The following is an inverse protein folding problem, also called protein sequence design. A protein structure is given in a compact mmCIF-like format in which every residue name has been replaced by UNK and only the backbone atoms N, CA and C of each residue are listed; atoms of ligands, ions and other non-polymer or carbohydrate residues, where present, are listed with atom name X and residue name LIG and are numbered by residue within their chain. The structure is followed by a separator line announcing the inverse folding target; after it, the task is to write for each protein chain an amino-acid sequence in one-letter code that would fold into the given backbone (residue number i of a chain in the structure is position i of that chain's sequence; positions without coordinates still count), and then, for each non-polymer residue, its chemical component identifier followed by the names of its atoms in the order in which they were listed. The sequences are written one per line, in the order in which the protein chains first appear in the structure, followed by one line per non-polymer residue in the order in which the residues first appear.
data_IF_023859318125
#
_entry.id   IF_023859318125
#
_cell.length_a   1.000
_cell.length_b   1.000
_cell.length_c   1.000
_cell.angle_alpha   90.00
_cell.angle_beta   90.00
_cell.angle_gamma   90.00
#
_symmetry.space_group_name_H-M   'P 1'
#
loop_
_entity.id
_entity.type
_entity.pdbx_description
1 polymer ?
#
# COMPACT_ATOMS: atom_id res chain seq x y z
N UNK A 1 -2.77 -14.56 -2.54
CA UNK A 1 -2.76 -12.76 -2.20
C UNK A 1 -3.61 -11.85 -2.55
N UNK A 2 -4.19 -12.46 -3.91
CA UNK A 2 -5.56 -11.34 -3.80
C UNK A 2 -6.59 -11.15 -3.02
N UNK A 3 -6.72 -12.60 -1.56
CA UNK A 3 -7.34 -12.48 -0.58
C UNK A 3 -6.89 -11.11 0.78
N UNK A 4 -5.36 -10.86 0.20
CA UNK A 4 -4.85 -9.92 1.60
C UNK A 4 -4.86 -8.73 1.28
N UNK A 5 -5.09 -8.15 -0.14
CA UNK A 5 -5.41 -6.92 -0.02
C UNK A 5 -6.63 -6.47 0.03
N UNK A 6 -7.49 -5.20 0.14
CA UNK A 6 -8.77 -4.39 0.62
C UNK A 6 -9.83 -5.40 -0.29
N UNK A 7 -10.66 -5.27 -0.09
CA UNK A 7 -11.86 -5.95 -0.61
C UNK A 7 -13.13 -4.86 -1.05
N UNK A 8 -14.00 -5.26 -1.82
CA UNK A 8 -14.89 -4.17 -2.20
C UNK A 8 -15.73 -3.69 -1.20
N UNK A 9 -16.02 -4.97 -0.02
CA UNK A 9 -16.96 -4.41 1.11
C UNK A 9 -16.18 -3.98 2.26
N UNK A 10 -14.95 -3.03 1.93
CA UNK A 10 -14.00 -3.09 3.12
C UNK A 10 -13.95 -1.44 2.92
N UNK A 11 -14.12 -0.85 1.31
CA UNK A 11 -13.96 0.49 1.15
C UNK A 11 -14.95 0.76 1.36
N UNK A 12 -14.89 2.40 1.44
CA UNK A 12 -16.40 3.85 0.81
C UNK A 12 -17.54 3.33 -0.21
N UNK A 13 -18.59 2.89 0.06
CA UNK A 13 -19.79 2.97 -1.13
C UNK A 13 -19.12 4.05 -1.93
N UNK A 14 -19.21 3.87 -3.60
CA UNK A 14 -19.08 4.57 -4.23
C UNK A 14 -17.81 4.71 -4.67
N UNK A 15 -16.84 4.35 -4.19
CA UNK A 15 -14.89 3.26 -4.54
C UNK A 15 -15.95 2.40 -5.93
N UNK A 16 -15.22 2.14 -6.99
CA UNK A 16 -15.02 0.50 -8.14
C UNK A 16 -13.48 0.27 -8.01
N UNK A 17 -13.84 -1.01 -8.12
CA UNK A 17 -12.24 -1.15 -8.31
C UNK A 17 -11.53 -1.01 -9.60
N UNK A 18 -10.18 -0.41 -9.74
CA UNK A 18 -9.44 -0.10 -10.93
C UNK A 18 -8.75 -1.76 -11.69
N UNK A 19 -9.40 -1.24 -13.01
CA UNK A 19 -8.94 -2.67 -13.70
C UNK A 19 -7.13 -2.88 -13.79
N UNK A 20 -6.90 -4.14 -13.95
CA UNK A 20 -5.53 -4.38 -13.39
C UNK A 20 -5.07 -4.90 -12.09
N UNK A 21 -5.93 -4.29 -10.99
CA UNK A 21 -5.79 -5.35 -10.02
C UNK A 21 -5.91 -6.54 -9.61
N UNK A 22 -5.14 -6.69 -8.65
CA UNK A 22 -4.73 -8.23 -8.54
C UNK A 22 -3.67 -8.52 -8.70
N UNK A 23 -2.88 -9.42 -8.93
CA UNK A 23 -1.20 -9.79 -9.19
C UNK A 23 -0.53 -8.46 -9.61
N UNK A 24 0.78 -8.36 -8.76
CA UNK A 24 1.40 -7.19 -9.07
C UNK A 24 1.74 -7.22 -10.80
N UNK A 25 2.35 -7.60 -11.57
CA UNK A 25 2.60 -8.07 -12.18
C UNK A 25 1.68 -7.62 -13.43
N UNK A 26 0.60 -8.27 -13.47
CA UNK A 26 -1.02 -8.11 -14.07
C UNK A 26 -1.20 -6.28 -13.94
N UNK A 27 -0.71 -5.59 -12.46
CA UNK A 27 -1.01 -4.66 -12.96
C UNK A 27 -0.21 -3.26 -13.84
N UNK A 28 1.23 -3.81 -13.03
CA UNK A 28 2.34 -3.09 -13.91
C UNK A 28 2.09 -3.45 -15.62
N UNK A 29 1.16 -4.57 -15.88
CA UNK A 29 1.17 -4.53 -17.57
C UNK A 29 -0.06 -3.74 -18.02
N UNK A 30 -1.03 -3.47 -17.55
CA UNK A 30 -2.32 -2.58 -17.22
C UNK A 30 -2.10 -1.38 -17.56
N UNK A 31 -1.12 -0.61 -16.29
CA UNK A 31 -0.21 0.60 -16.49
C UNK A 31 0.38 0.78 -17.92
N UNK A 32 1.42 -0.02 -18.57
CA UNK A 32 2.20 0.13 -19.82
C UNK A 32 1.48 0.74 -20.79
N UNK A 33 0.39 0.78 -21.11
CA UNK A 33 -0.06 1.28 -22.19
C UNK A 33 -0.82 2.82 -21.63
N UNK A 34 -1.24 2.68 -20.50
CA UNK A 34 -1.62 4.22 -20.52
C UNK A 34 -0.49 4.99 -19.26
N UNK A 35 0.67 4.56 -18.72
CA UNK A 35 1.13 5.38 -17.95
C UNK A 35 2.57 4.88 -18.12
N UNK A 36 3.32 4.54 -19.18
CA UNK A 36 4.88 3.89 -19.32
C UNK A 36 5.83 4.17 -17.98
N UNK A 37 5.84 5.52 -17.63
CA UNK A 37 7.15 5.97 -16.81
C UNK A 37 6.16 5.44 -15.45
N UNK A 38 4.88 5.34 -14.86
CA UNK A 38 4.56 4.77 -13.92
C UNK A 38 4.63 3.36 -13.75
N UNK A 39 4.18 2.80 -14.78
CA UNK A 39 4.64 1.18 -14.80
C UNK A 39 6.27 0.80 -15.04
N UNK A 40 7.10 1.42 -15.85
CA UNK A 40 8.55 1.27 -15.80
C UNK A 40 9.05 1.66 -13.96
N UNK A 41 8.63 2.82 -13.16
CA UNK A 41 8.77 2.76 -12.04
C UNK A 41 8.43 1.73 -10.96
N UNK A 42 7.13 1.48 -11.12
CA UNK A 42 7.04 0.26 -10.47
C UNK A 42 7.61 -1.37 -10.57
N UNK A 43 7.79 -1.06 -11.98
CA UNK A 43 8.52 -2.42 -12.21
C UNK A 43 10.14 -2.62 -11.89
N UNK A 44 10.25 -1.72 -11.70
CA UNK A 44 12.33 -1.50 -10.98
C UNK A 44 11.80 -1.25 -9.33
N UNK A 45 10.54 -1.02 -8.90
CA UNK A 45 10.28 -1.27 -7.22
C UNK A 45 10.13 -2.70 -6.95
N UNK A 46 9.10 -3.21 -7.94
CA UNK A 46 8.87 -4.66 -7.75
C UNK A 46 10.22 -5.22 -7.83
N UNK A 47 10.78 -5.38 -9.09
CA UNK A 47 12.07 -6.12 -8.90
C UNK A 47 13.04 -5.59 -7.97
N UNK A 48 13.52 -4.68 -7.32
CA UNK A 48 13.81 -4.45 -6.48
C UNK A 48 13.48 -5.14 -5.05
N UNK A 49 12.22 -5.28 -4.54
CA UNK A 49 11.54 -6.54 -3.97
C UNK A 49 11.56 -7.63 -3.87
N UNK A 50 11.30 -8.32 -5.15
CA UNK A 50 12.11 -9.54 -5.50
C UNK A 50 13.26 -9.65 -5.32
N UNK A 51 14.74 -8.67 -5.53
CA UNK A 51 15.79 -9.22 -5.55
C UNK A 51 16.34 -8.85 -3.86
N UNK A 52 14.92 -8.68 -2.90
CA UNK A 52 15.23 -8.32 -1.19
C UNK A 52 14.54 -10.56 -0.61
N UNK A 53 14.32 -10.71 -1.99
CA UNK A 53 13.71 -12.16 -1.30
C UNK A 53 11.93 -12.21 -1.36
N UNK A 54 11.27 -10.95 -2.08
CA UNK A 54 9.68 -11.13 -2.45
C UNK A 54 9.27 -12.46 -3.52
N UNK A 55 8.51 -13.38 -3.11
CA UNK A 55 7.59 -14.47 -3.66
C UNK A 55 6.83 -13.98 -4.41
N UNK A 56 5.93 -13.14 -4.17
CA UNK A 56 4.52 -12.90 -4.64
C UNK A 56 3.75 -11.28 -4.15
N UNK A 57 3.58 -10.76 -4.96
CA UNK A 57 2.83 -9.48 -4.18
C UNK A 57 1.11 -9.14 -5.33
N UNK A 58 0.52 -8.67 -4.44
CA UNK A 58 -1.04 -8.24 -4.88
C UNK A 58 -1.11 -6.65 -4.68
N UNK A 59 -2.04 -6.04 -5.85
CA UNK A 59 -2.52 -4.59 -5.22
C UNK A 59 -3.71 -4.50 -5.64
N UNK A 60 -4.73 -3.70 -4.77
CA UNK A 60 -6.20 -3.67 -4.86
C UNK A 60 -6.17 -2.17 -5.17
N UNK A 61 -6.71 -1.05 -5.87
CA UNK A 61 -7.15 -0.08 -6.33
C UNK A 61 -8.57 0.09 -6.60
N UNK A 62 -8.92 1.12 -5.33
CA UNK A 62 -10.22 1.53 -5.70
C UNK A 62 -10.74 2.80 -5.57
N UNK A 63 -11.58 3.51 -6.76
CA UNK A 63 -11.52 4.84 -6.93
C UNK A 63 -12.82 5.01 -7.02
N UNK A 64 -13.46 6.51 -6.98
CA UNK A 64 -14.61 7.16 -7.36
C UNK A 64 -14.58 7.59 -8.47
N UNK A 65 -13.36 7.65 -9.49
CA UNK A 65 -12.91 8.22 -10.67
C UNK A 65 -11.90 7.44 -11.38
N UNK A 66 -12.31 6.83 -12.77
CA UNK A 66 -11.02 6.29 -13.65
C UNK A 66 -10.14 6.61 -13.41
N UNK A 67 -10.26 8.52 -13.52
CA UNK A 67 -8.68 8.73 -13.82
C UNK A 67 -7.58 8.92 -12.79
N UNK A 68 -8.23 8.24 -11.26
CA UNK A 68 -6.98 8.14 -10.43
C UNK A 68 -6.47 6.79 -10.37
N UNK A 69 -7.67 5.38 -11.13
CA UNK A 69 -6.94 4.14 -11.64
C UNK A 69 -5.48 4.13 -12.26
N UNK A 70 -4.92 5.28 -12.90
CA UNK A 70 -3.66 5.84 -13.64
C UNK A 70 -2.80 6.28 -12.66
N UNK A 71 -3.17 7.05 -11.45
CA UNK A 71 -2.54 7.97 -11.10
C UNK A 71 -1.67 7.50 -9.93
N UNK A 72 -0.83 7.82 -9.70
CA UNK A 72 0.79 7.62 -9.24
C UNK A 72 0.14 7.60 -7.60
N UNK A 73 0.40 6.19 -6.57
CA UNK A 73 -0.33 6.14 -5.71
C UNK A 73 0.46 7.44 -4.56
N UNK A 74 -0.43 7.57 -3.45
CA UNK A 74 -0.45 8.71 -2.48
C UNK A 74 -0.35 10.23 -2.94
N UNK A 75 -0.61 10.56 -4.45
CA UNK A 75 -1.30 11.59 -5.45
C UNK A 75 -1.98 12.18 -4.85
N UNK A 76 -2.05 13.99 -4.49
CA UNK A 76 -2.93 14.87 -4.24
C UNK A 76 -4.29 14.96 -5.29
N UNK A 77 -5.19 14.50 -5.26
CA UNK A 77 -5.95 14.53 -6.47
C UNK A 77 -7.77 14.72 -5.89
N UNK A 78 -8.54 15.38 -6.73
CA UNK A 78 -9.98 15.31 -6.73
C UNK A 78 -10.60 13.92 -6.14
N UNK A 79 -10.23 13.39 -6.49
CA UNK A 79 -10.47 11.49 -6.50
C UNK A 79 -10.58 11.04 -4.96
N UNK A 80 -11.76 10.78 -4.81
CA UNK A 80 -11.01 9.53 -3.80
C UNK A 80 -11.02 8.61 -3.94
N UNK A 81 -9.92 7.54 -3.10
CA UNK A 81 -9.59 6.65 -4.00
C UNK A 81 -8.85 5.73 -2.56
N UNK A 82 -8.86 4.24 -2.74
CA UNK A 82 -8.34 3.33 -1.90
C UNK A 82 -7.56 2.51 -2.61
N UNK A 83 -5.98 2.19 -1.95
CA UNK A 83 -4.85 1.45 -2.40
C UNK A 83 -4.63 0.24 -1.06
N UNK A 84 -4.59 -0.75 -1.67
CA UNK A 84 -3.59 -1.38 -0.71
C UNK A 84 -2.38 -2.38 -1.23
N UNK A 85 -1.44 -2.66 -0.96
CA UNK A 85 -0.61 -3.32 -1.37
C UNK A 85 -0.03 -4.60 -0.96
N UNK A 86 0.06 -5.34 -1.09
CA UNK A 86 0.52 -6.59 -0.07
C UNK A 86 1.63 -7.33 -0.62
N UNK A 87 2.97 -7.81 -0.07
CA UNK A 87 4.08 -8.87 -0.46
C UNK A 87 4.06 -9.52 0.38
N UNK A 88 4.68 -10.57 -0.17
CA UNK A 88 5.17 -12.30 0.97
C UNK A 88 6.10 -12.33 0.52
N UNK A 89 7.03 -12.58 1.40
CA UNK A 89 8.17 -12.91 1.40
C UNK A 89 9.07 -14.63 1.74
N UNK A 90 10.00 -15.33 1.89
CA UNK A 90 10.08 -16.29 2.13
C UNK A 90 10.71 -16.43 3.58
N UNK A 91 11.19 -15.45 4.09
CA UNK A 91 11.38 -15.94 5.38
C UNK A 91 10.91 -14.06 6.31
N UNK A 92 10.79 -14.21 7.50
CA UNK A 92 10.49 -12.63 8.10
C UNK A 92 11.49 -11.95 8.23
N UNK A 93 12.75 -12.38 8.31
CA UNK A 93 13.79 -11.68 8.31
C UNK A 93 13.93 -10.53 6.85
N UNK A 94 13.56 -11.18 5.30
CA UNK A 94 13.46 -10.83 4.28
C UNK A 94 12.91 -9.72 4.53
N UNK A 95 11.27 -9.85 4.82
CA UNK A 95 10.06 -8.75 4.57
C UNK A 95 10.79 -7.85 5.91
N UNK A 96 11.28 -7.88 7.09
CA UNK A 96 12.12 -7.24 7.86
C UNK A 96 12.73 -5.83 7.09
N UNK A 97 13.91 -6.47 6.65
CA UNK A 97 14.65 -5.66 5.86
C UNK A 97 14.39 -4.90 4.85
N UNK A 98 13.05 -5.47 4.15
CA UNK A 98 12.35 -5.08 2.73
C UNK A 98 11.49 -3.84 3.18
N UNK A 99 10.79 -4.01 4.67
CA UNK A 99 9.95 -2.68 4.82
C UNK A 99 11.03 -1.89 5.64
N UNK A 100 12.43 -2.30 6.32
CA UNK A 100 13.00 -0.86 6.53
C UNK A 100 13.67 -0.34 5.66
N UNK A 101 14.33 -0.73 4.32
CA UNK A 101 14.45 -0.46 3.23
C UNK A 101 13.12 0.34 2.22
N UNK A 102 12.21 0.34 2.52
CA UNK A 102 10.92 1.09 1.90
C UNK A 102 10.31 0.14 0.74
N UNK A 103 8.97 0.57 0.10
CA UNK A 103 7.97 -0.33 -0.20
C UNK A 103 7.52 0.27 -1.09
N UNK A 104 7.52 0.17 -2.29
CA UNK A 104 7.45 1.07 -3.70
C UNK A 104 7.78 2.86 -3.52
N UNK A 105 8.38 3.05 -3.06
CA UNK A 105 8.74 4.54 -2.60
C UNK A 105 8.69 4.68 -1.11
N UNK A 106 7.92 4.31 -0.58
CA UNK A 106 7.29 4.44 0.88
C UNK A 106 8.91 4.00 1.19
N UNK A 107 8.77 4.78 2.36
CA UNK A 107 10.36 4.69 3.24
C UNK A 107 9.91 4.66 4.75
N UNK A 108 10.23 4.12 5.99
CA UNK A 108 10.14 4.21 7.21
C UNK A 108 10.36 5.28 7.46
N UNK A 109 9.93 6.52 8.77
CA UNK A 109 10.89 7.25 8.79
C UNK A 109 11.89 7.08 9.89
N UNK A 110 12.99 7.76 10.02
CA UNK A 110 14.14 7.65 10.80
C UNK A 110 13.30 7.45 12.44
N UNK A 111 13.90 6.94 13.48
CA UNK A 111 13.76 7.18 14.54
C UNK A 111 13.85 8.29 15.25
N UNK A 112 13.19 8.87 15.78
CA UNK A 112 13.58 10.13 16.40
C UNK A 112 12.04 10.88 16.77
N UNK A 113 12.52 12.63 16.70
CA UNK A 113 11.61 13.42 16.43
C UNK A 113 10.55 13.33 15.25
N UNK A 114 9.37 13.05 15.22
CA UNK A 114 8.63 12.41 14.10
C UNK A 114 7.65 13.91 13.33
N UNK A 115 7.64 14.03 12.58
CA UNK A 115 7.02 15.38 11.90
C UNK A 115 5.31 15.35 12.14
N UNK A 116 4.49 16.34 12.48
CA UNK A 116 3.30 16.03 12.81
C UNK A 116 2.29 15.24 12.00
N UNK A 117 1.95 14.84 12.22
CA UNK A 117 0.87 13.52 11.32
C UNK A 117 1.91 12.13 11.24
N UNK A 118 2.79 11.87 11.27
CA UNK A 118 3.76 11.12 11.26
C UNK A 118 3.51 10.09 12.84
N UNK A 119 3.17 8.36 12.38
CA UNK A 119 3.54 8.03 13.99
C UNK A 119 4.07 6.66 13.49
N UNK A 120 5.33 6.39 14.41
CA UNK A 120 6.20 4.39 14.04
C UNK A 120 5.97 4.30 15.15
N UNK A 121 5.90 2.64 14.89
CA UNK A 121 6.00 1.66 15.94
C UNK A 121 4.53 1.57 16.56
N UNK A 122 4.00 0.76 17.88
CA UNK A 122 3.21 0.19 18.48
C UNK A 122 2.01 1.91 18.72
N UNK A 123 2.55 3.12 18.54
CA UNK A 123 1.39 4.11 18.86
C UNK A 123 0.38 3.94 17.14
N UNK A 124 1.09 3.04 16.42
CA UNK A 124 0.11 3.18 14.52
C UNK A 124 -1.14 2.14 15.38
N UNK A 125 -1.21 1.55 15.80
CA UNK A 125 -1.93 0.00 16.24
C UNK A 125 -1.31 -1.17 15.15
N UNK A 126 -0.46 -1.39 14.46
CA UNK A 126 -0.22 -2.05 13.55
C UNK A 126 1.19 -2.90 13.69
N UNK A 127 1.59 -2.76 15.15
CA UNK A 127 2.70 -3.39 15.14
C UNK A 127 4.11 -2.73 15.72
N UNK A 128 5.47 -3.30 15.98
CA UNK A 128 6.87 -2.17 16.31
C UNK A 128 7.57 -1.81 15.14
N UNK A 129 6.85 -2.81 13.81
CA UNK A 129 7.11 -2.29 12.60
C UNK A 129 6.43 -2.02 11.86
N UNK A 130 5.98 -1.05 12.34
CA UNK A 130 4.81 0.23 11.21
C UNK A 130 5.09 1.40 11.48
N UNK A 131 4.88 1.80 10.60
CA UNK A 131 4.37 3.51 10.59
C UNK A 131 3.24 4.16 9.39
N UNK A 132 2.59 5.51 10.01
CA UNK A 132 1.66 5.84 9.87
C UNK A 132 1.49 7.01 9.55
N UNK A 133 1.15 7.82 8.43
CA UNK A 133 1.23 9.33 7.93
C UNK A 133 -0.71 9.50 7.97
N UNK A 134 -1.10 10.47 8.73
CA UNK A 134 -2.83 10.74 9.15
C UNK A 134 -2.39 12.26 8.73
N UNK A 135 -2.78 13.07 7.49
CA UNK A 135 -2.97 14.12 7.31
C UNK A 135 -4.08 14.70 5.81
N UNK A 136 -4.71 14.96 5.92
CA UNK A 136 -5.96 15.07 4.91
C UNK A 136 -4.92 15.82 3.42
N UNK A 137 -4.93 15.88 2.31
CA UNK A 137 -5.77 14.28 2.09
C UNK A 137 -5.83 12.99 1.57
N UNK A 138 -4.04 12.98 2.44
CA UNK A 138 -3.85 11.38 2.19
C UNK A 138 -3.71 10.98 3.47
N UNK A 139 -3.95 9.91 3.45
CA UNK A 139 -3.52 8.99 4.69
C UNK A 139 -2.82 7.51 4.02
N UNK A 140 -1.84 7.42 5.24
CA UNK A 140 -0.88 6.08 4.49
C UNK A 140 -0.64 5.33 5.51
N UNK A 141 -0.20 4.05 5.58
CA UNK A 141 -0.02 2.94 6.50
C UNK A 141 0.91 2.11 5.91
N UNK A 142 2.05 1.55 6.39
CA UNK A 142 3.01 0.10 6.03
C UNK A 142 3.76 0.05 7.50
N UNK A 143 3.49 -1.72 7.27
CA UNK A 143 3.88 -2.12 7.70
C UNK A 143 4.07 -3.82 7.80
N UNK A 144 5.13 -4.33 8.53
CA UNK A 144 6.05 -6.03 8.39
C UNK A 144 5.15 -6.49 9.58
N UNK A 145 4.47 -7.31 9.39
CA UNK A 145 3.71 -8.43 9.98
C UNK A 145 4.16 -10.46 9.50
N UNK A 146 5.20 -11.02 10.35
CA UNK A 146 5.46 -12.41 9.80
C UNK A 146 6.19 -11.77 8.46
N UNK A 147 6.17 -12.87 7.41
CA UNK A 147 6.33 -12.68 6.05
C UNK A 147 6.08 -11.87 5.42
N UNK A 148 5.03 -11.04 5.61
CA UNK A 148 4.17 -10.40 4.69
C UNK A 148 4.83 -8.24 4.97
N UNK A 149 4.95 -7.92 3.89
CA UNK A 149 4.97 -6.58 3.93
C UNK A 149 3.74 -5.75 3.32
N UNK A 150 2.99 -4.62 4.28
CA UNK A 150 1.71 -4.54 3.65
C UNK A 150 1.67 -2.76 3.38
N UNK A 151 1.14 -1.83 2.74
CA UNK A 151 0.91 -0.76 2.34
C UNK A 151 -0.61 -0.59 2.57
N UNK A 152 -0.93 0.46 3.04
CA UNK A 152 -2.21 1.25 2.65
C UNK A 152 -2.34 2.34 2.53
N UNK A 153 -3.10 2.84 1.32
CA UNK A 153 -2.73 4.53 0.84
C UNK A 153 -4.11 4.65 0.67
N UNK A 154 -5.09 5.79 1.48
CA UNK A 154 -6.47 6.42 1.22
C UNK A 154 -6.01 7.79 0.53
N UNK A 155 -6.54 8.55 -0.47
CA UNK A 155 -6.64 10.01 -0.79
C UNK A 155 -8.44 10.09 -0.66
N UNK A 156 -8.67 11.44 0.32
CA UNK A 156 -9.64 12.24 -0.28
C UNK A 156 -11.11 11.44 1.22
N UNK A 157 -10.35 10.19 1.58
CA UNK A 157 -11.43 9.80 2.61
C UNK A 157 -10.72 9.89 4.02
N UNK A 158 -12.29 9.49 5.22
CA UNK A 158 -11.81 9.92 6.69
C UNK A 158 -11.16 9.01 7.03
N UNK A 159 -10.56 9.25 8.38
CA UNK A 159 -9.74 8.50 9.35
C UNK A 159 -10.49 6.90 9.67
N UNK A 160 -12.15 6.95 10.05
CA UNK A 160 -12.25 5.92 9.93
C UNK A 160 -12.48 4.95 8.95
N UNK A 161 -11.97 5.38 7.85
CA UNK A 161 -12.22 4.73 6.70
C UNK A 161 -10.63 4.27 6.36
N UNK A 162 -9.59 4.73 6.93
CA UNK A 162 -8.29 4.26 7.00
C UNK A 162 -8.26 3.07 8.26
N UNK A 163 -8.64 3.46 9.59
CA UNK A 163 -8.26 2.29 10.37
C UNK A 163 -9.35 1.13 10.21
N UNK A 164 -10.43 1.73 9.10
CA UNK A 164 -10.87 0.19 8.85
C UNK A 164 -10.02 -0.60 7.91
N UNK A 165 -10.03 -0.22 6.88
CA UNK A 165 -9.30 -0.57 5.70
C UNK A 165 -7.75 -0.95 6.37
N UNK A 166 -7.06 -0.64 7.23
CA UNK A 166 -5.59 -0.78 7.95
C UNK A 166 -5.85 -2.36 8.40
N UNK A 167 -7.28 -2.43 9.54
CA UNK A 167 -7.42 -3.03 10.25
C UNK A 167 -7.94 -4.55 9.56
N UNK A 168 -8.75 -3.97 8.10
CA UNK A 168 -9.09 -4.99 7.38
C UNK A 168 -7.74 -5.93 6.89
N UNK A 169 -6.83 -5.04 6.27
CA UNK A 169 -5.60 -5.89 5.47
C UNK A 169 -4.73 -6.97 7.12
N UNK A 170 -4.98 -6.40 7.69
CA UNK A 170 -3.69 -6.51 8.88
C UNK A 170 -4.36 -7.72 9.46
N UNK A 171 -5.61 -8.13 9.74
CA UNK A 171 -6.46 -9.36 9.91
C UNK A 171 -5.76 -10.20 9.06
N UNK A 172 -5.80 -10.23 7.79
CA UNK A 172 -4.77 -11.41 7.17
C UNK A 172 -3.73 -11.84 7.04
N UNK A 173 -2.74 -11.33 7.54
CA UNK A 173 -1.61 -11.05 7.28
C UNK A 173 -1.50 -12.08 8.51
N UNK A 174 -1.34 -13.39 8.75
CA UNK A 174 -0.90 -14.37 9.43
C UNK A 174 -0.25 -15.32 9.00
#
# INVERSE_FOLDING_TARGET
MADAVLQQSEVPTGLNLCAGSGAIDGYITNLQTSQPELAGRLNDQWLSLRTQGATGAAISLYSSDDSACTAELASVSKSKSAAAFVTVFADEGQADRAWQTGVLGFTPPAPGELPPGLSRGTPTGLGVSAWTYDRSPVRLACWHKSVFVALVVLTNLDLNAFKAATAAVNARLN
#
